data_IF_941580665117
#
_entry.id   IF_941580665117
#
_cell.length_a   1.000
_cell.length_b   1.000
_cell.length_c   1.000
_cell.angle_alpha   90.00
_cell.angle_beta   90.00
_cell.angle_gamma   90.00
#
_symmetry.space_group_name_H-M   'P 1'
#
loop_
_entity.id
_entity.type
_entity.pdbx_description
1 polymer ?
#
# COMPACT_ATOMS: atom_id res chain seq x y z
N UNK A 1 27.93 -12.14 14.07
CA UNK A 1 26.49 -12.13 13.87
C UNK A 1 26.50 -13.46 12.23
N UNK A 2 25.88 -14.14 12.66
CA UNK A 2 25.96 -15.82 12.19
C UNK A 2 25.56 -15.50 10.80
N UNK A 3 24.79 -14.99 10.44
CA UNK A 3 24.29 -14.57 8.94
C UNK A 3 26.24 -14.29 8.13
N UNK A 4 26.20 -13.29 8.29
CA UNK A 4 27.78 -12.23 8.06
C UNK A 4 28.84 -13.33 7.71
N UNK A 5 28.88 -14.88 8.38
CA UNK A 5 29.46 -15.99 8.19
C UNK A 5 29.06 -16.81 7.53
N UNK A 6 28.19 -16.94 7.44
CA UNK A 6 27.26 -17.85 6.48
C UNK A 6 26.88 -17.62 5.09
N UNK A 7 26.95 -16.06 4.96
CA UNK A 7 26.60 -15.05 4.04
C UNK A 7 25.10 -15.38 3.24
N UNK A 8 24.55 -15.90 4.56
CA UNK A 8 22.90 -16.01 3.68
C UNK A 8 22.29 -15.00 5.29
N UNK A 9 20.97 -14.86 4.49
CA UNK A 9 19.91 -13.80 5.22
C UNK A 9 18.84 -14.71 4.27
N UNK A 10 17.88 -15.05 5.75
CA UNK A 10 16.51 -15.37 5.44
C UNK A 10 15.76 -14.76 6.06
N UNK A 11 14.73 -14.32 5.07
CA UNK A 11 13.73 -13.52 5.13
C UNK A 11 12.30 -14.13 4.36
N UNK A 12 10.99 -14.33 5.13
CA UNK A 12 10.26 -15.04 4.50
C UNK A 12 8.69 -13.90 4.56
N UNK A 13 8.81 -12.86 5.29
CA UNK A 13 7.51 -11.98 5.26
C UNK A 13 7.24 -11.10 4.21
N UNK A 14 6.14 -10.62 3.71
CA UNK A 14 5.44 -10.05 2.97
C UNK A 14 4.98 -10.80 1.40
N UNK A 15 4.78 -9.87 0.74
CA UNK A 15 4.97 -11.00 -0.40
C UNK A 15 6.19 -11.18 -1.77
N UNK A 16 6.39 -12.60 -2.22
CA UNK A 16 7.55 -12.09 -2.94
C UNK A 16 7.58 -11.42 -4.13
N UNK A 17 6.88 -11.32 -4.89
CA UNK A 17 6.71 -10.07 -5.41
C UNK A 17 7.18 -8.56 -5.21
N UNK A 18 6.68 -8.18 -3.54
CA UNK A 18 7.58 -7.10 -3.28
C UNK A 18 8.91 -7.41 -2.90
N UNK A 19 9.58 -8.21 -2.91
CA UNK A 19 10.93 -8.71 -2.67
C UNK A 19 11.25 -8.44 -4.24
N UNK A 20 10.64 -8.68 -4.79
CA UNK A 20 11.39 -8.69 -6.70
C UNK A 20 11.36 -7.20 -6.67
N UNK A 21 10.28 -6.50 -6.57
CA UNK A 21 10.61 -4.86 -6.64
C UNK A 21 11.54 -4.15 -6.46
N UNK A 22 11.52 -4.69 -4.76
CA UNK A 22 12.58 -3.81 -3.65
C UNK A 22 14.07 -4.40 -4.58
N UNK A 23 14.26 -5.56 -5.07
CA UNK A 23 15.33 -5.91 -6.10
C UNK A 23 15.63 -4.85 -7.30
N UNK A 24 14.76 -5.13 -7.82
CA UNK A 24 14.40 -4.13 -9.59
C UNK A 24 15.17 -3.28 -8.79
N UNK A 25 14.46 -1.89 -7.81
CA UNK A 25 14.76 -0.87 -7.73
C UNK A 25 16.30 -0.76 -6.64
N UNK A 26 16.88 -1.40 -6.26
CA UNK A 26 18.51 -1.77 -5.82
C UNK A 26 18.85 -1.15 -6.92
N UNK A 27 18.95 -2.19 -7.94
CA UNK A 27 19.86 -2.34 -8.98
C UNK A 27 19.68 -1.32 -9.87
N UNK A 28 18.21 -0.51 -10.40
CA UNK A 28 18.16 0.19 -11.34
C UNK A 28 17.70 1.72 -10.75
N UNK A 29 17.19 1.54 -9.83
CA UNK A 29 16.87 3.14 -9.20
C UNK A 29 14.92 3.39 -9.19
N UNK A 30 14.60 1.94 -10.06
CA UNK A 30 12.58 1.94 -10.17
C UNK A 30 12.58 0.23 -9.97
N UNK A 31 11.35 0.03 -10.17
CA UNK A 31 10.63 -0.96 -10.07
C UNK A 31 9.54 -1.76 -11.46
N UNK A 32 9.54 -2.47 -11.54
CA UNK A 32 7.77 -2.76 -12.63
C UNK A 32 6.60 -3.62 -11.89
N UNK A 33 5.56 -3.54 -12.01
CA UNK A 33 4.59 -3.56 -11.79
C UNK A 33 4.21 -5.38 -12.45
N UNK A 34 4.88 -5.64 -13.77
CA UNK A 34 4.80 -6.65 -14.54
C UNK A 34 5.36 -7.76 -13.10
N UNK A 35 5.06 -8.95 -12.88
CA UNK A 35 4.94 -10.22 -12.38
C UNK A 35 6.67 -10.56 -13.17
N UNK A 36 7.36 -10.60 -11.85
CA UNK A 36 8.44 -11.38 -12.39
C UNK A 36 8.57 -12.72 -13.11
N UNK A 37 9.14 -12.80 -14.28
CA UNK A 37 9.38 -14.23 -14.81
C UNK A 37 9.59 -15.04 -14.06
N UNK A 38 10.37 -15.11 -13.32
CA UNK A 38 11.05 -16.70 -12.33
C UNK A 38 9.90 -17.09 -10.79
N UNK A 39 8.85 -16.05 -11.34
CA UNK A 39 7.66 -15.81 -9.89
C UNK A 39 5.97 -16.56 -10.82
N UNK A 40 6.17 -17.00 -11.89
CA UNK A 40 4.86 -17.44 -13.00
C UNK A 40 3.83 -18.31 -12.04
N UNK A 41 4.68 -18.88 -11.09
CA UNK A 41 3.82 -19.88 -10.14
C UNK A 41 3.52 -19.45 -9.15
N UNK A 42 3.75 -18.20 -8.58
CA UNK A 42 2.80 -17.45 -7.76
C UNK A 42 1.97 -16.21 -7.94
N UNK A 43 0.74 -16.23 -7.66
CA UNK A 43 -0.14 -15.01 -8.04
C UNK A 43 0.73 -14.09 -7.51
N UNK A 44 0.43 -12.68 -8.26
CA UNK A 44 0.75 -11.38 -7.90
C UNK A 44 0.41 -10.62 -6.79
N UNK A 45 0.66 -9.44 -6.35
CA UNK A 45 -0.04 -8.75 -5.41
C UNK A 45 -1.22 -7.72 -6.53
N UNK A 46 -2.67 -7.71 -5.62
CA UNK A 46 -3.75 -6.85 -6.85
C UNK A 46 -2.80 -5.21 -6.96
N UNK A 47 -3.64 -4.79 -7.86
CA UNK A 47 -2.73 -3.65 -8.25
C UNK A 47 -2.48 -2.32 -7.46
N UNK A 48 -3.84 -1.95 -6.72
CA UNK A 48 -3.58 -1.22 -4.96
C UNK A 48 -2.64 -2.11 -4.40
N UNK A 49 -2.38 -2.60 -4.17
CA UNK A 49 -1.51 -3.69 -3.20
C UNK A 49 0.05 -3.52 -3.36
N UNK A 50 0.42 -3.80 -4.50
CA UNK A 50 1.89 -3.86 -4.93
C UNK A 50 2.65 -2.65 -4.35
N UNK A 51 2.45 -1.05 -4.56
CA UNK A 51 3.14 -0.06 -3.64
C UNK A 51 2.93 -0.20 -2.42
N UNK A 52 2.27 -0.87 -1.78
CA UNK A 52 1.48 -0.81 -0.14
C UNK A 52 2.96 -1.80 0.13
N UNK A 53 2.73 -2.94 -0.29
CA UNK A 53 3.63 -4.06 -0.22
C UNK A 53 5.18 -3.67 -0.16
N UNK A 54 5.89 -3.02 -1.33
CA UNK A 54 6.77 -2.62 -1.44
C UNK A 54 7.19 -1.48 -0.34
N UNK A 55 6.54 -0.44 0.10
CA UNK A 55 6.71 0.75 1.18
C UNK A 55 6.91 -0.33 2.19
N UNK A 56 6.08 -1.05 2.84
CA UNK A 56 6.18 -1.99 4.09
C UNK A 56 7.76 -2.69 3.83
N UNK A 57 7.77 -3.47 2.97
CA UNK A 57 9.43 -3.85 2.90
C UNK A 57 10.38 -2.62 2.98
N UNK A 58 9.92 -1.87 2.24
CA UNK A 58 11.35 -0.93 2.20
C UNK A 58 11.62 0.09 3.53
N UNK A 59 10.31 0.13 4.46
CA UNK A 59 10.41 0.51 6.02
C UNK A 59 10.86 -0.28 6.61
N UNK A 60 10.90 -1.60 6.49
CA UNK A 60 11.68 -2.49 7.61
C UNK A 60 12.69 -2.82 7.21
N UNK A 61 13.31 -2.71 5.81
CA UNK A 61 14.89 -2.79 5.61
C UNK A 61 15.13 -1.24 5.92
N UNK A 62 14.60 -0.11 6.20
CA UNK A 62 15.16 1.00 6.38
C UNK A 62 15.53 1.78 4.70
N UNK A 63 15.34 1.51 4.11
CA UNK A 63 15.33 1.98 2.48
C UNK A 63 14.57 2.81 1.75
N UNK A 64 15.05 4.67 2.61
CA UNK A 64 13.93 5.63 2.58
C UNK A 64 14.01 5.76 1.26
N UNK A 65 14.46 5.62 0.16
CA UNK A 65 14.47 6.15 -1.06
C UNK A 65 13.25 5.01 -1.64
N UNK A 66 13.41 4.19 -1.42
CA UNK A 66 12.92 3.16 -1.96
C UNK A 66 10.87 3.07 -1.36
N UNK A 67 11.03 3.31 -0.36
CA UNK A 67 9.82 3.60 0.47
C UNK A 67 9.20 5.24 0.34
N UNK A 68 9.53 6.24 -0.02
CA UNK A 68 9.42 7.36 -0.91
C UNK A 68 8.77 7.26 -2.09
N UNK A 69 9.80 6.33 -3.28
CA UNK A 69 9.56 6.15 -3.98
C UNK A 69 8.02 4.70 -4.36
N UNK A 70 7.99 4.23 -3.60
CA UNK A 70 6.94 3.63 -3.42
C UNK A 70 5.74 4.04 -2.81
N UNK A 71 5.78 4.92 -1.98
CA UNK A 71 4.64 5.95 -1.51
C UNK A 71 4.04 6.93 -2.95
N UNK A 72 5.21 7.17 -3.70
CA UNK A 72 4.61 8.41 -5.12
C UNK A 72 3.84 7.66 -5.71
N UNK A 73 4.38 6.30 -6.18
CA UNK A 73 3.42 5.26 -7.22
C UNK A 73 1.91 5.16 -6.95
N UNK A 74 1.95 4.82 -5.43
CA UNK A 74 0.69 4.44 -4.50
C UNK A 74 -0.07 5.56 -4.66
N UNK A 75 -0.17 6.82 -4.15
CA UNK A 75 -0.26 8.22 -4.57
C UNK A 75 -1.31 8.46 -6.21
N UNK A 76 -0.02 8.74 -6.90
CA UNK A 76 -0.62 8.43 -8.75
C UNK A 76 -1.80 7.03 -8.86
N UNK A 77 -1.29 5.40 -8.38
CA UNK A 77 -2.19 4.72 -8.38
C UNK A 77 -3.21 4.87 -8.06
N UNK A 78 -3.66 5.21 -6.93
CA UNK A 78 -4.93 5.15 -6.30
C UNK A 78 -5.77 6.43 -6.68
N UNK A 79 -4.90 7.30 -6.54
CA UNK A 79 -5.88 7.98 -8.01
C UNK A 79 -5.94 7.79 -9.46
N UNK A 80 -5.97 6.77 -10.07
CA UNK A 80 -6.02 6.38 -11.23
C UNK A 80 -7.54 4.91 -10.49
N UNK A 81 -7.42 4.78 -10.04
CA UNK A 81 -7.95 3.41 -10.07
C UNK A 81 -9.16 3.23 -8.41
N UNK A 82 -9.25 4.42 -8.20
CA UNK A 82 -10.53 4.32 -7.00
C UNK A 82 -11.37 3.82 -7.15
N UNK A 83 -11.73 3.72 -8.91
CA UNK A 83 -13.04 2.96 -8.86
C UNK A 83 -13.28 1.66 -9.12
N UNK A 84 -11.80 0.99 -8.74
CA UNK A 84 -12.16 -0.45 -8.55
C UNK A 84 -12.83 -1.32 -7.35
N UNK A 85 -13.25 -1.85 -7.40
CA UNK A 85 -14.09 -2.47 -6.57
C UNK A 85 -12.62 -2.87 -5.16
N UNK A 86 -11.13 -3.00 -5.57
CA UNK A 86 -10.28 -3.72 -4.55
C UNK A 86 -10.03 -2.16 -3.90
N UNK A 87 -10.62 -1.26 -4.10
CA UNK A 87 -10.38 0.29 -3.03
C UNK A 87 -10.39 0.04 -1.82
N UNK A 88 -11.40 -1.33 -1.47
CA UNK A 88 -11.65 -0.86 0.08
C UNK A 88 -10.84 -2.15 0.57
N UNK A 89 -10.68 -2.77 -0.64
CA UNK A 89 -9.81 -4.10 0.49
C UNK A 89 -8.43 -3.15 0.80
N UNK A 90 -7.51 -2.84 -0.20
CA UNK A 90 -6.76 -1.47 -0.25
C UNK A 90 -7.02 -0.49 1.06
N UNK A 91 -7.96 -0.24 1.11
CA UNK A 91 -8.65 0.87 2.54
C UNK A 91 -8.44 0.09 3.94
N UNK A 92 -8.41 -1.25 3.88
CA UNK A 92 -8.39 -2.08 5.27
C UNK A 92 -7.11 -2.50 5.27
N UNK A 93 -6.31 -2.55 4.32
CA UNK A 93 -4.84 -2.89 4.34
C UNK A 93 -4.03 -1.95 4.64
N UNK A 94 -4.32 -0.79 4.07
CA UNK A 94 -3.37 0.69 5.13
C UNK A 94 -3.62 1.01 6.50
N UNK A 95 -4.93 0.25 6.85
CA UNK A 95 -5.09 0.54 7.94
C UNK A 95 -5.15 -0.32 9.14
N UNK A 96 -4.56 -1.75 8.84
CA UNK A 96 -4.50 -2.86 9.35
C UNK A 96 -2.30 -2.56 9.58
N UNK A 97 -1.68 -1.90 9.20
CA UNK A 97 -0.41 -1.50 9.06
C UNK A 97 -0.43 -0.61 10.66
N UNK A 98 1.22 -0.90 11.03
CA UNK A 98 1.35 -0.04 11.87
C UNK A 98 0.96 1.53 11.64
N UNK A 99 0.52 2.93 12.59
CA UNK A 99 0.21 3.59 12.52
C UNK A 99 1.09 4.29 12.58
N UNK A 100 1.84 4.36 12.89
CA UNK A 100 3.49 5.20 12.44
C UNK A 100 4.11 4.94 11.24
N UNK A 101 4.10 3.90 10.31
CA UNK A 101 4.19 2.91 9.51
C UNK A 101 3.41 3.55 8.24
N UNK A 102 2.15 3.57 8.24
CA UNK A 102 1.22 4.01 7.25
C UNK A 102 0.45 5.29 7.76
N UNK A 103 0.76 6.26 8.40
CA UNK A 103 0.07 7.59 8.46
C UNK A 103 0.08 8.36 7.20
N UNK A 104 1.03 8.27 6.69
CA UNK A 104 1.25 9.07 5.22
C UNK A 104 0.05 8.54 4.37
N UNK A 105 -0.37 7.56 3.65
CA UNK A 105 -1.24 6.79 3.01
C UNK A 105 -2.27 6.67 3.59
N UNK A 106 -2.86 6.46 5.38
CA UNK A 106 -4.09 6.69 5.62
C UNK A 106 -4.66 7.68 5.38
N UNK A 107 -3.67 9.45 5.13
CA UNK A 107 -4.13 10.81 4.79
C UNK A 107 -4.54 10.37 3.19
N UNK A 108 -3.62 10.14 2.62
CA UNK A 108 -4.14 9.94 1.15
C UNK A 108 -5.20 9.20 1.28
N UNK A 109 -5.46 7.91 1.59
CA UNK A 109 -6.82 7.12 1.13
C UNK A 109 -8.29 7.74 1.93
N UNK A 110 -7.80 8.76 3.06
CA UNK A 110 -9.43 9.13 3.58
C UNK A 110 -9.54 10.25 2.00
N UNK A 111 -8.30 11.01 2.44
CA UNK A 111 -8.46 12.07 0.73
C UNK A 111 -9.32 11.55 -0.06
N UNK A 112 -8.65 10.65 -1.25
CA UNK A 112 -9.36 9.75 -1.60
C UNK A 112 -10.78 9.13 -2.23
N UNK A 113 -11.10 8.71 -0.88
CA UNK A 113 -12.37 8.19 -0.30
C UNK A 113 -13.21 9.72 -0.07
N UNK A 114 -12.51 10.47 0.54
CA UNK A 114 -13.72 11.78 0.48
C UNK A 114 -13.96 12.54 -0.59
N UNK A 115 -13.04 12.56 -1.90
CA UNK A 115 -12.99 13.34 -2.93
C UNK A 115 -14.10 12.60 -3.65
N UNK A 116 -14.39 11.38 -3.57
CA UNK A 116 -15.19 10.37 -4.34
C UNK A 116 -16.38 9.18 -3.28
N UNK A 117 -16.70 10.53 -2.51
CA UNK A 117 -17.61 9.86 -1.43
C UNK A 117 -19.01 9.34 -1.76
N UNK A 118 -19.45 10.34 -2.91
CA UNK A 118 -20.88 10.49 -3.42
C UNK A 118 -20.93 9.28 -4.29
N UNK A 119 -19.70 8.96 -5.12
CA UNK A 119 -19.55 7.76 -5.79
C UNK A 119 -19.29 6.43 -5.38
N UNK A 120 -18.75 6.33 -4.04
CA UNK A 120 -18.44 5.01 -3.25
C UNK A 120 -19.80 5.48 -2.62
N UNK A 121 -20.38 5.65 -2.21
CA UNK A 121 -21.55 5.88 -1.08
C UNK A 121 -22.52 4.52 -1.67
N UNK A 122 -22.92 4.35 -2.96
CA UNK A 122 -23.75 3.57 -3.66
C UNK A 122 -23.02 2.16 -3.71
N UNK A 123 -21.82 2.20 -3.80
CA UNK A 123 -20.96 0.71 -3.22
C UNK A 123 -21.68 0.09 -1.96
N UNK A 124 -22.16 -1.04 -1.78
CA UNK A 124 -22.74 -1.61 -0.28
C UNK A 124 -21.22 -1.83 0.45
N UNK A 125 -20.30 -2.18 0.08
CA UNK A 125 -19.21 -2.67 0.55
C UNK A 125 -18.19 -1.72 0.93
N UNK A 126 -18.26 -0.46 0.51
CA UNK A 126 -18.09 1.01 1.06
C UNK A 126 -18.50 1.18 2.35
N UNK A 127 -20.31 1.45 2.10
CA UNK A 127 -21.11 1.63 3.48
C UNK A 127 -20.85 0.78 4.29
N UNK A 128 -20.37 -0.67 4.27
CA UNK A 128 -20.31 -1.76 4.95
C UNK A 128 -18.84 -0.89 6.06
N UNK A 129 -17.85 -0.76 5.09
CA UNK A 129 -16.65 -0.53 6.01
C UNK A 129 -16.98 1.07 6.77
N UNK A 130 -18.21 1.88 6.68
CA UNK A 130 -18.10 2.77 7.13
C UNK A 130 -18.64 2.33 8.55
N UNK A 131 -19.97 1.63 7.99
CA UNK A 131 -20.74 1.15 9.61
C UNK A 131 -19.86 0.21 10.32
N UNK A 132 -18.93 -0.34 10.33
CA UNK A 132 -17.79 -1.01 10.70
C UNK A 132 -16.99 -0.10 11.46
N UNK A 133 -16.56 1.42 11.41
CA UNK A 133 -16.06 2.21 11.90
C UNK A 133 -14.89 2.31 12.31
N UNK A 134 -14.22 2.93 13.42
CA UNK A 134 -12.68 2.91 13.53
C UNK A 134 -11.95 4.49 12.86
N UNK A 135 -10.82 4.40 12.80
CA UNK A 135 -9.64 5.15 12.55
C UNK A 135 -10.21 5.79 11.70
N UNK A 136 -10.23 4.44 10.02
CA UNK A 136 -10.78 5.23 8.75
C UNK A 136 -11.82 6.40 8.78
N UNK A 137 -12.79 6.10 9.37
CA UNK A 137 -14.14 7.27 9.44
C UNK A 137 -13.43 7.98 10.10
N UNK A 138 -12.76 8.53 11.08
CA UNK A 138 -12.17 9.56 11.99
C UNK A 138 -11.44 10.55 11.06
N UNK A 139 -10.95 9.71 10.21
CA UNK A 139 -9.81 10.36 9.58
C UNK A 139 -10.65 11.54 8.45
N UNK A 140 -11.62 10.48 7.24
CA UNK A 140 -12.53 10.72 6.93
C UNK A 140 -13.23 12.24 7.28
N UNK A 141 -13.83 12.06 8.18
CA UNK A 141 -14.34 13.32 9.10
C UNK A 141 -13.53 14.38 9.68
N UNK A 142 -12.11 14.13 10.05
CA UNK A 142 -11.33 14.56 9.95
C UNK A 142 -11.15 15.82 8.84
N UNK A 143 -11.05 15.35 7.94
CA UNK A 143 -10.50 15.45 6.42
C UNK A 143 -11.53 16.31 6.01
N UNK A 144 -13.35 16.19 6.16
CA UNK A 144 -14.30 17.18 6.00
C UNK A 144 -14.29 18.18 6.56
N UNK A 145 -13.74 18.40 7.58
CA UNK A 145 -14.10 19.48 8.82
C UNK A 145 -12.10 19.97 8.63
N UNK A 146 -11.78 20.01 8.07
CA UNK A 146 -10.97 20.77 7.64
C UNK A 146 -10.64 21.35 5.91
N UNK A 147 -11.83 21.41 5.54
CA UNK A 147 -11.83 21.90 4.49
C UNK A 147 -13.19 23.15 4.21
N UNK A 148 -13.40 23.40 5.51
CA UNK A 148 -14.23 24.51 6.02
C UNK A 148 -13.10 25.36 6.54
#
# INVERSE_FOLDING_TARGET
MKEGIERKFEFSEGSMHAHWRMFEYIYRGEYTLDPAMPLDSIADDEDLLKDIRVYQLADYFQIESLKNYAFQNFKTRIQALWVSENLIDCIREVYELPSNVSYEMRIVVAKIARKHLVDLWDKKTFRNLIREGGQFVIDIMKDIIADK
#
